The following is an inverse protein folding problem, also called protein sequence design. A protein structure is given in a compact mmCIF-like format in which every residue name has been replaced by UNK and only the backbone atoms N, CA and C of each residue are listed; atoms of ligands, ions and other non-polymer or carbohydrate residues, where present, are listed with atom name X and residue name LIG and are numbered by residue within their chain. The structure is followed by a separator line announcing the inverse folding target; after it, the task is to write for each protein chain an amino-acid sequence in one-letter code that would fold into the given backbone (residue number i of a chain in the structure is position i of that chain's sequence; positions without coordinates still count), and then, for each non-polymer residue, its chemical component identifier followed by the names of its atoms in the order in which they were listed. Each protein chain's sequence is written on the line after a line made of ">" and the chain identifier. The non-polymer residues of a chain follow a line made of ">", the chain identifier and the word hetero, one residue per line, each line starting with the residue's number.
data_IF_741559293252
#
_entry.id   IF_741559293252
#
_cell.length_a   1.000
_cell.length_b   1.000
_cell.length_c   1.000
_cell.angle_alpha   90.00
_cell.angle_beta   90.00
_cell.angle_gamma   90.00
#
_symmetry.space_group_name_H-M   'P 1'
#
loop_
_entity.id
_entity.type
_entity.pdbx_description
1 polymer ?
#
# COMPACT_ATOMS: atom_id res chain seq x y z
N UNK A 1 2.14 1.47 -7.96
CA UNK A 1 2.06 0.56 -8.90
C UNK A 1 3.31 0.04 -8.30
N UNK A 2 3.89 -2.00 -8.81
CA UNK A 2 4.52 -2.52 -8.80
C UNK A 2 5.12 -2.41 -10.57
N UNK A 3 6.56 -1.94 -10.73
CA UNK A 3 6.86 -2.09 -11.77
C UNK A 3 7.89 -3.07 -12.15
N UNK A 4 7.75 -3.87 -12.97
CA UNK A 4 8.72 -5.01 -13.50
C UNK A 4 9.37 -5.06 -14.81
N UNK A 5 10.55 -5.32 -14.90
CA UNK A 5 11.25 -5.40 -16.34
C UNK A 5 11.34 -6.75 -16.67
N UNK A 6 10.76 -7.35 -17.59
CA UNK A 6 11.04 -8.26 -17.85
C UNK A 6 12.08 -8.64 -18.81
N UNK A 7 12.71 -10.15 -19.46
CA UNK A 7 13.98 -10.19 -19.90
C UNK A 7 14.02 -10.02 -20.83
N UNK A 8 13.01 -9.87 -22.27
CA UNK A 8 12.87 -8.69 -23.19
C UNK A 8 12.69 -7.78 -23.40
N UNK A 9 12.39 -6.89 -22.15
CA UNK A 9 12.73 -5.40 -22.07
C UNK A 9 11.33 -4.94 -21.92
N UNK A 10 9.98 -5.85 -21.69
CA UNK A 10 9.19 -5.31 -21.74
C UNK A 10 8.64 -4.94 -20.40
N UNK A 11 7.64 -3.91 -19.93
CA UNK A 11 7.56 -3.70 -18.53
C UNK A 11 5.93 -3.85 -18.25
N UNK A 12 5.92 -4.72 -17.32
CA UNK A 12 4.96 -5.11 -16.64
C UNK A 12 4.75 -4.14 -15.90
N UNK A 13 3.38 -3.49 -15.70
CA UNK A 13 2.82 -2.61 -14.08
C UNK A 13 1.60 -3.36 -13.69
N UNK A 14 1.81 -3.34 -12.48
CA UNK A 14 0.90 -4.03 -11.93
C UNK A 14 0.22 -3.23 -10.46
N UNK A 15 -1.21 -2.51 -10.86
CA UNK A 15 -1.44 -1.60 -9.89
C UNK A 15 -1.75 -2.26 -8.37
N UNK A 16 -1.39 -0.83 -7.29
CA UNK A 16 -1.57 -1.23 -5.85
C UNK A 16 -2.83 -1.81 -5.85
N UNK A 17 -4.23 -1.52 -5.93
CA UNK A 17 -5.72 -2.34 -6.02
C UNK A 17 -5.37 -3.41 -6.53
N UNK A 18 -4.23 -3.92 -7.60
CA UNK A 18 -4.35 -5.15 -8.00
C UNK A 18 -3.79 -5.86 -6.96
N UNK A 19 -2.63 -5.91 -6.59
CA UNK A 19 -2.05 -6.53 -5.62
C UNK A 19 -2.57 -6.89 -4.63
N UNK A 20 -3.42 -5.87 -3.62
CA UNK A 20 -4.37 -5.93 -2.96
C UNK A 20 -5.54 -6.73 -2.78
N UNK A 21 -6.12 -6.80 -4.08
CA UNK A 21 -7.23 -7.97 -4.57
C UNK A 21 -6.40 -9.19 -4.95
N UNK A 22 -5.01 -9.34 -5.01
CA UNK A 22 -4.55 -10.77 -5.01
C UNK A 22 -4.17 -11.34 -3.17
N UNK A 23 -3.81 -9.95 -2.70
CA UNK A 23 -3.80 -10.38 -1.23
C UNK A 23 -4.77 -10.79 -0.21
N UNK A 24 -5.78 -9.99 -0.60
CA UNK A 24 -7.20 -10.40 -0.14
C UNK A 24 -7.22 -12.48 -0.60
N UNK A 25 -7.10 -12.75 -1.49
CA UNK A 25 -7.54 -14.07 -1.62
C UNK A 25 -6.47 -15.04 -1.38
N UNK A 26 -5.54 -14.47 -1.18
CA UNK A 26 -4.68 -15.29 -0.22
C UNK A 26 -4.74 -15.19 1.55
N UNK A 27 -5.41 -14.30 1.50
CA UNK A 27 -5.85 -14.29 3.30
C UNK A 27 -7.19 -14.83 3.71
N UNK A 28 -7.87 -15.23 2.57
CA UNK A 28 -8.68 -15.86 2.49
C UNK A 28 -8.50 -17.37 3.04
N UNK A 29 -7.36 -17.64 2.58
CA UNK A 29 -6.91 -19.67 2.78
C UNK A 29 -6.22 -18.96 4.36
N UNK A 30 -6.34 -18.28 5.08
CA UNK A 30 -5.86 -18.07 6.60
C UNK A 30 -6.51 -18.66 7.09
N UNK A 31 -6.36 -19.23 8.10
CA UNK A 31 -7.46 -20.06 9.23
C UNK A 31 -7.76 -21.41 8.81
N UNK A 32 -6.38 -21.96 8.82
CA UNK A 32 -6.00 -23.39 8.29
C UNK A 32 -5.58 -24.34 9.13
N UNK A 33 -5.12 -25.76 9.20
CA UNK A 33 -4.62 -26.80 10.28
C UNK A 33 -3.14 -26.07 10.47
N UNK A 34 -2.40 -25.45 9.38
CA UNK A 34 -0.76 -25.03 10.16
C UNK A 34 -1.17 -23.01 10.60
N UNK A 35 -2.34 -23.07 10.06
CA UNK A 35 -2.33 -21.10 10.87
C UNK A 35 -3.54 -20.57 11.19
N UNK A 36 -3.82 -20.40 13.16
CA UNK A 36 -5.06 -20.00 13.49
C UNK A 36 -5.76 -19.14 12.75
N UNK A 37 -7.06 -18.88 12.91
CA UNK A 37 -8.12 -17.81 12.40
C UNK A 37 -7.70 -16.47 12.61
N UNK A 38 -7.78 -15.80 12.30
CA UNK A 38 -7.66 -14.52 12.12
C UNK A 38 -8.95 -13.88 12.80
N UNK A 39 -8.62 -13.42 13.87
CA UNK A 39 -9.73 -13.04 14.67
C UNK A 39 -9.78 -10.97 15.20
N UNK A 40 -10.70 -10.21 14.25
CA UNK A 40 -11.70 -10.81 13.48
C UNK A 40 -11.52 -10.74 12.28
N UNK A 41 -12.04 -11.93 11.76
CA UNK A 41 -11.81 -13.21 10.17
C UNK A 41 -12.15 -11.59 9.29
N UNK A 42 -13.28 -11.73 9.29
CA UNK A 42 -14.04 -10.62 8.06
C UNK A 42 -13.35 -8.91 7.78
N UNK A 43 -13.15 -8.68 9.59
CA UNK A 43 -12.33 -6.50 8.83
C UNK A 43 -11.30 -7.53 8.64
N UNK A 44 -10.47 -8.43 9.07
CA UNK A 44 -9.31 -8.76 8.23
C UNK A 44 -8.88 -9.05 7.08
N UNK A 45 -9.87 -10.12 6.49
CA UNK A 45 -10.08 -9.55 4.82
C UNK A 45 -10.36 -8.79 4.31
N UNK A 46 -10.97 -7.87 4.90
CA UNK A 46 -11.31 -6.38 4.08
C UNK A 46 -10.13 -5.88 4.43
N UNK A 47 -9.66 -5.58 4.96
CA UNK A 47 -7.92 -4.74 5.22
C UNK A 47 -6.75 -5.42 4.21
N UNK A 48 -7.33 -6.53 4.38
CA UNK A 48 -6.15 -7.50 2.97
C UNK A 48 -6.89 -6.79 1.65
N UNK A 49 -7.94 -6.99 1.19
CA UNK A 49 -8.60 -6.21 -0.10
C UNK A 49 -8.44 -4.73 -0.04
N UNK A 50 -8.44 -4.18 0.53
CA UNK A 50 -8.12 -2.66 0.59
C UNK A 50 -7.20 -2.09 0.79
N UNK A 51 -6.10 -2.59 1.50
CA UNK A 51 -5.01 -1.65 2.18
C UNK A 51 -4.10 -0.56 0.85
N UNK A 52 -4.46 -1.16 -0.14
CA UNK A 52 -3.88 -0.22 -0.68
C UNK A 52 -4.77 0.66 -2.38
N UNK A 53 -6.05 -0.06 -1.60
CA UNK A 53 -7.29 0.74 -2.20
C UNK A 53 -7.43 2.68 -2.48
N UNK A 54 -6.70 2.88 -1.72
CA UNK A 54 -6.25 4.65 -2.01
C UNK A 54 -5.17 4.86 -3.52
N UNK A 55 -4.86 3.88 -3.93
CA UNK A 55 -3.72 4.36 -5.10
C UNK A 55 -4.42 4.70 -6.67
N UNK A 56 -5.66 3.85 -6.36
CA UNK A 56 -6.74 3.82 -7.74
C UNK A 56 -6.89 4.76 -8.29
N UNK A 57 -6.81 6.44 -7.59
CA UNK A 57 -7.18 7.52 -8.19
C UNK A 57 -5.69 8.03 -8.61
N UNK A 58 -5.09 7.58 -7.74
CA UNK A 58 -3.25 8.02 -8.66
C UNK A 58 -2.90 7.62 -9.55
N UNK A 59 -3.30 6.29 -9.81
CA UNK A 59 -2.95 5.20 -10.83
C UNK A 59 -3.30 5.18 -12.21
N UNK A 60 -4.74 6.35 -11.80
CA UNK A 60 -5.56 6.39 -13.47
C UNK A 60 -4.69 7.71 -14.00
N UNK A 61 -3.81 8.05 -13.57
CA UNK A 61 -3.27 9.29 -13.93
C UNK A 61 -1.86 9.20 -13.36
N UNK A 62 -0.86 8.62 -13.32
CA UNK A 62 0.66 8.50 -12.35
C UNK A 62 1.15 9.50 -13.69
N UNK A 63 2.23 10.18 -12.56
CA UNK A 63 3.02 11.19 -12.78
C UNK A 63 4.27 10.03 -13.51
N UNK A 64 4.87 10.50 -14.43
CA UNK A 64 6.21 9.62 -15.50
C UNK A 64 7.24 10.46 -14.82
N UNK A 65 8.33 9.58 -14.80
CA UNK A 65 9.81 10.07 -14.53
C UNK A 65 10.31 10.34 -15.62
N UNK A 66 11.22 11.08 -15.44
CA UNK A 66 12.06 11.99 -16.70
C UNK A 66 12.94 10.88 -18.11
N UNK A 67 12.91 9.60 -17.59
CA UNK A 67 12.78 8.42 -18.42
C UNK A 67 11.81 7.93 -19.38
N UNK A 68 10.85 8.59 -18.94
CA UNK A 68 9.04 8.30 -19.75
C UNK A 68 8.59 7.29 -19.00
N UNK A 69 9.08 6.58 -18.17
CA UNK A 69 8.29 5.72 -17.44
C UNK A 69 7.55 6.13 -16.16
N UNK A 70 6.33 5.24 -15.66
CA UNK A 70 5.75 5.27 -14.47
C UNK A 70 6.72 4.75 -13.55
N UNK A 71 6.84 5.48 -12.47
CA UNK A 71 7.59 5.20 -10.66
C UNK A 71 6.90 3.83 -10.57
N UNK A 72 7.89 3.09 -10.00
CA UNK A 72 7.79 2.29 -8.52
C UNK A 72 7.08 2.51 -7.99
N UNK A 73 6.17 1.47 -7.15
CA UNK A 73 5.88 2.37 -5.55
C UNK A 73 6.91 2.93 -4.23
N UNK A 74 7.63 2.43 -4.65
CA UNK A 74 9.11 2.89 -3.81
C UNK A 74 10.12 3.95 -4.39
N UNK A 75 9.10 4.86 -5.55
CA UNK A 75 10.08 5.86 -6.38
C UNK A 75 9.14 6.95 -6.46
N UNK A 76 7.50 6.49 -5.91
CA UNK A 76 6.84 7.76 -5.98
C UNK A 76 7.43 9.03 -4.80
N UNK A 77 6.91 10.30 -4.76
CA UNK A 77 7.15 11.06 -3.70
C UNK A 77 6.54 10.83 -2.87
N UNK A 78 7.38 11.08 -1.46
CA UNK A 78 6.58 10.88 -0.37
C UNK A 78 4.93 11.32 -0.35
N UNK A 79 4.79 12.33 -0.95
CA UNK A 79 3.49 13.26 -0.54
C UNK A 79 2.15 12.48 -0.69
N UNK A 80 2.43 11.92 -2.48
CA UNK A 80 2.00 11.04 -2.90
C UNK A 80 1.49 9.72 -1.98
N UNK A 81 2.35 9.16 -1.74
CA UNK A 81 2.03 7.80 -1.03
C UNK A 81 1.81 8.27 0.22
N UNK A 82 2.18 9.18 0.96
CA UNK A 82 0.78 9.82 2.32
C UNK A 82 -0.34 9.69 2.02
N UNK A 83 -1.30 10.90 0.89
CA UNK A 83 -2.22 11.44 0.74
C UNK A 83 -2.65 10.03 -0.09
N UNK A 84 -2.08 8.92 -0.62
CA UNK A 84 -2.82 7.74 -1.13
C UNK A 84 -3.33 6.93 -0.03
N UNK A 85 -2.10 6.67 0.70
CA UNK A 85 -2.29 6.08 2.73
C UNK A 85 -4.06 6.99 3.36
N UNK A 86 -3.74 8.04 3.23
CA UNK A 86 -4.68 8.94 3.65
C UNK A 86 -6.31 8.31 3.14
N UNK A 87 -6.10 8.33 2.12
CA UNK A 87 -7.31 7.91 1.40
C UNK A 87 -7.88 6.55 1.23
N UNK A 88 -6.68 5.51 1.29
CA UNK A 88 -7.04 4.30 1.39
C UNK A 88 -7.48 3.97 2.85
N UNK A 89 -7.55 4.72 3.81
CA UNK A 89 -7.97 4.39 5.58
C UNK A 89 -8.94 4.89 5.53
N UNK A 90 -9.62 6.45 5.11
CA UNK A 90 -11.21 6.54 4.57
C UNK A 90 -11.95 5.67 4.44
N UNK A 91 -11.39 5.23 2.89
CA UNK A 91 -12.33 4.47 2.26
C UNK A 91 -12.62 2.71 3.06
N UNK A 92 -11.40 2.33 3.57
CA UNK A 92 -11.45 1.34 4.44
C UNK A 92 -12.44 1.47 5.73
N UNK A 93 -12.71 2.87 6.22
CA UNK A 93 -13.13 3.17 7.15
C UNK A 93 -14.64 3.26 7.15
N UNK A 94 -14.97 3.77 6.04
CA UNK A 94 -16.24 3.55 5.19
C UNK A 94 -17.46 2.30 5.38
N UNK A 95 -16.29 1.43 5.42
CA UNK A 95 -16.58 -0.01 5.66
C UNK A 95 -16.61 -1.11 6.58
N UNK A 96 -15.31 -0.53 7.03
CA UNK A 96 -15.18 -1.12 8.76
C UNK A 96 -13.92 -0.61 9.53
N UNK A 97 -14.14 -0.24 10.93
CA UNK A 97 -13.31 1.07 11.37
C UNK A 97 -11.86 -0.12 12.03
N UNK A 98 -12.85 -1.45 12.20
CA UNK A 98 -11.26 -1.97 12.52
C UNK A 98 -10.29 -2.43 11.34
N UNK A 99 -11.01 -2.57 10.05
CA UNK A 99 -10.26 -2.85 8.71
C UNK A 99 -9.57 -1.27 8.71
N UNK A 100 -9.96 -0.59 8.96
CA UNK A 100 -9.69 0.78 8.93
C UNK A 100 -8.11 0.36 9.72
N UNK A 101 -8.26 0.75 10.81
CA UNK A 101 -7.23 0.27 11.99
C UNK A 101 -5.98 -0.66 11.18
N UNK A 102 -6.30 -1.88 10.58
CA UNK A 102 -5.45 -2.67 10.39
C UNK A 102 -4.89 -2.17 8.91
N UNK A 103 -5.15 -1.46 8.23
CA UNK A 103 -4.76 -0.65 7.02
C UNK A 103 -3.95 0.47 7.17
N UNK A 104 -4.08 1.43 8.60
CA UNK A 104 -3.10 1.75 8.84
C UNK A 104 -2.00 1.59 9.69
N UNK A 105 -2.46 0.56 10.33
CA UNK A 105 -1.30 -0.13 10.64
C UNK A 105 -0.11 -0.52 10.20
N UNK A 106 -0.58 -1.02 8.78
CA UNK A 106 -0.05 -1.50 7.07
C UNK A 106 1.05 -0.42 6.93
N UNK A 107 0.19 0.72 6.76
CA UNK A 107 1.02 2.03 6.67
C UNK A 107 1.98 2.24 7.51
N UNK A 108 1.60 2.63 8.77
CA UNK A 108 2.39 2.51 10.00
C UNK A 108 4.21 1.81 9.72
N UNK A 109 3.46 0.43 9.51
CA UNK A 109 4.58 -0.60 9.51
C UNK A 109 5.51 -0.19 8.37
N UNK A 110 4.89 -0.28 7.48
CA UNK A 110 6.27 0.56 6.24
C UNK A 110 7.09 1.64 6.09
N UNK A 111 5.88 2.85 6.42
CA UNK A 111 6.82 4.02 6.71
C UNK A 111 7.91 4.42 8.00
N UNK A 112 7.63 3.40 9.35
CA UNK A 112 8.16 2.90 10.20
C UNK A 112 9.60 2.63 9.62
N UNK A 113 9.30 1.22 8.83
CA UNK A 113 10.67 0.80 7.88
C UNK A 113 11.39 1.78 7.00
N UNK A 114 10.55 2.26 6.46
CA UNK A 114 11.26 3.41 5.44
C UNK A 114 12.36 4.10 6.71
N UNK A 115 11.43 4.99 7.33
CA UNK A 115 12.35 5.68 8.48
C UNK A 115 13.66 4.78 8.81
N UNK A 116 13.69 3.76 9.21
CA UNK A 116 14.64 2.92 9.68
C UNK A 116 15.95 2.76 8.39
N UNK A 117 15.41 1.93 7.46
CA UNK A 117 16.53 2.00 6.73
C UNK A 117 16.92 3.05 5.14
N UNK A 118 16.18 3.71 4.87
CA UNK A 118 16.25 4.68 3.88
C UNK A 118 16.85 5.66 3.99
N UNK A 119 17.74 6.45 3.35
CA UNK A 119 18.49 7.50 3.27
C UNK A 119 17.90 8.94 2.90
N UNK A 120 16.37 9.07 3.24
CA UNK A 120 15.59 9.85 2.88
C UNK A 120 15.99 11.25 3.07
N UNK A 121 16.06 12.83 2.63
CA UNK A 121 15.91 13.87 3.19
C UNK A 121 15.22 14.33 4.45
N UNK A 122 15.82 15.03 4.89
CA UNK A 122 14.85 15.75 6.65
C UNK A 122 13.96 16.21 6.41
N UNK A 123 13.54 16.91 5.25
CA UNK A 123 11.84 17.21 4.93
C UNK A 123 11.17 16.08 4.72
N UNK A 124 11.60 14.89 3.75
CA UNK A 124 11.24 13.71 3.79
C UNK A 124 10.58 12.95 4.80
N UNK A 125 11.80 13.13 5.96
CA UNK A 125 11.43 12.60 7.13
C UNK A 125 10.54 12.83 7.73
N UNK A 126 10.51 14.21 7.98
CA UNK A 126 9.46 15.08 8.52
C UNK A 126 7.88 14.95 8.35
N UNK A 127 7.68 14.49 7.15
CA UNK A 127 6.24 14.60 6.47
C UNK A 127 5.80 12.97 7.05
N UNK A 128 7.00 11.82 7.01
CA UNK A 128 6.36 10.55 7.07
C UNK A 128 6.01 10.77 8.81
N UNK A 129 7.41 11.30 9.92
CA UNK A 129 7.19 11.54 11.42
C UNK A 129 5.91 12.41 11.37
N UNK A 130 4.75 13.80 10.85
CA UNK A 130 4.07 14.04 11.01
C UNK A 130 2.65 13.07 10.37
N UNK A 131 2.79 12.29 9.66
CA UNK A 131 2.18 11.05 9.68
C UNK A 131 2.09 10.36 10.41
N UNK A 132 3.17 9.98 10.94
CA UNK A 132 2.57 9.14 12.14
C UNK A 132 2.66 9.48 13.74
N UNK A 133 2.11 10.50 13.50
CA UNK A 133 1.99 11.37 15.14
C UNK A 133 0.21 11.86 15.31
#
# INVERSE_FOLDING_TARGET
>A
MIRRIESDGTILIITQPAHAWLSGQIAERWGNANFPTPEPREALLLAAYCHDVGWAEWEAMPRVRSDGRPPNFTEMEVDDQLANWRRGIRIANSFNSYAAMLVALHATALLRGRLAAASDPAETRNHIEMFLA
#
